data_IF_798877747785
#
_entry.id   IF_798877747785
#
_cell.length_a   1.000
_cell.length_b   1.000
_cell.length_c   1.000
_cell.angle_alpha   90.00
_cell.angle_beta   90.00
_cell.angle_gamma   90.00
#
_symmetry.space_group_name_H-M   'P 1'
#
loop_
_entity.id
_entity.type
_entity.pdbx_description
1 polymer ?
#
# COMPACT_ATOMS: atom_id res chain seq x y z
N UNK A 1 78.32 -26.38 -28.14
CA UNK A 1 77.00 -26.08 -28.66
C UNK A 1 75.86 -26.12 -27.70
N UNK A 2 75.56 -24.92 -26.96
CA UNK A 2 74.78 -25.05 -25.88
C UNK A 2 72.96 -24.94 -26.39
N UNK A 3 72.23 -25.75 -25.89
CA UNK A 3 71.31 -25.70 -25.73
C UNK A 3 70.07 -24.90 -25.09
N UNK A 4 69.70 -23.43 -25.67
CA UNK A 4 68.61 -22.68 -24.69
C UNK A 4 67.22 -23.04 -24.74
N UNK A 5 66.80 -23.47 -23.65
CA UNK A 5 65.92 -23.82 -23.77
C UNK A 5 64.44 -22.69 -22.89
N UNK A 6 63.77 -21.80 -24.05
CA UNK A 6 62.58 -21.21 -23.27
C UNK A 6 61.36 -21.69 -23.21
N UNK A 7 61.34 -21.50 -21.66
CA UNK A 7 60.01 -22.09 -20.96
C UNK A 7 59.29 -20.75 -21.22
N UNK A 8 58.07 -20.47 -22.13
CA UNK A 8 57.43 -19.84 -21.95
C UNK A 8 55.77 -19.86 -21.33
N UNK A 9 55.89 -19.43 -19.81
CA UNK A 9 54.90 -19.52 -18.90
C UNK A 9 53.50 -18.65 -19.29
N UNK A 10 52.43 -19.38 -19.65
CA UNK A 10 51.27 -18.97 -20.06
C UNK A 10 50.89 -18.65 -18.59
N UNK A 11 50.32 -17.33 -18.42
CA UNK A 11 49.72 -16.93 -17.00
C UNK A 11 48.41 -17.05 -17.52
N UNK A 12 47.48 -18.01 -17.05
CA UNK A 12 45.65 -17.63 -17.33
C UNK A 12 45.34 -16.88 -16.30
N UNK A 13 44.64 -16.21 -16.60
CA UNK A 13 43.96 -14.89 -15.91
C UNK A 13 42.83 -15.48 -15.87
N UNK A 14 42.38 -16.44 -15.01
CA UNK A 14 40.89 -16.60 -14.37
C UNK A 14 40.36 -15.39 -13.61
N UNK A 15 39.39 -14.68 -14.82
CA UNK A 15 38.37 -13.99 -14.88
C UNK A 15 37.23 -14.87 -13.43
N UNK A 16 37.30 -14.56 -12.07
CA UNK A 16 36.59 -14.88 -11.60
C UNK A 16 35.24 -14.06 -11.30
N UNK A 17 34.48 -14.06 -12.53
CA UNK A 17 32.98 -13.69 -12.25
C UNK A 17 32.37 -13.77 -10.92
N UNK A 18 32.92 -12.88 -9.85
CA UNK A 18 32.57 -12.87 -8.21
C UNK A 18 30.99 -12.85 -8.46
N UNK A 19 29.92 -13.30 -8.91
CA UNK A 19 28.51 -13.22 -8.38
C UNK A 19 28.88 -12.69 -6.83
N UNK A 20 27.90 -11.40 -6.99
CA UNK A 20 27.96 -10.64 -5.64
C UNK A 20 26.83 -11.46 -4.57
N UNK A 21 27.59 -12.46 -3.93
CA UNK A 21 26.24 -12.93 -2.86
C UNK A 21 25.92 -12.03 -2.21
N UNK A 22 24.91 -11.78 -1.78
CA UNK A 22 24.63 -10.95 -0.31
C UNK A 22 24.90 -11.41 0.79
N UNK A 23 25.97 -10.59 1.14
CA UNK A 23 26.61 -10.83 2.48
C UNK A 23 26.24 -10.37 3.47
N UNK A 24 25.67 -11.00 4.64
CA UNK A 24 25.57 -10.54 5.95
C UNK A 24 25.94 -9.49 6.62
N UNK A 25 25.18 -8.56 6.79
CA UNK A 25 25.21 -7.12 7.18
C UNK A 25 25.53 -5.86 6.03
N UNK A 26 25.74 -6.44 4.57
CA UNK A 26 25.24 -5.40 4.24
C UNK A 26 24.31 -4.30 4.14
N UNK A 27 24.16 -3.12 3.83
CA UNK A 27 22.83 -2.30 3.62
C UNK A 27 22.55 -1.97 2.26
N UNK A 28 21.34 -1.75 2.40
CA UNK A 28 20.65 -2.00 1.26
C UNK A 28 19.78 -0.85 0.89
N UNK A 29 19.80 0.29 0.23
CA UNK A 29 19.18 1.63 0.49
C UNK A 29 18.15 1.70 0.06
N UNK A 30 16.82 2.31 0.26
CA UNK A 30 15.39 2.09 -0.43
C UNK A 30 15.35 3.53 0.19
N UNK A 31 15.13 4.25 -1.44
CA UNK A 31 14.39 5.67 -1.71
C UNK A 31 12.87 5.60 -1.41
N UNK A 32 12.22 6.10 -0.13
CA UNK A 32 10.54 6.23 -0.18
C UNK A 32 10.42 7.69 -0.75
N UNK A 33 10.14 7.74 -1.78
CA UNK A 33 9.95 8.79 -2.33
C UNK A 33 8.13 9.21 -2.26
N UNK A 34 7.76 10.20 -1.18
CA UNK A 34 6.32 10.29 -0.90
C UNK A 34 6.43 11.94 -0.88
N UNK A 35 4.95 12.34 -0.52
CA UNK A 35 4.44 13.24 -0.01
C UNK A 35 4.46 13.78 1.40
N UNK A 36 5.97 14.42 1.60
CA UNK A 36 6.12 14.41 3.19
C UNK A 36 6.02 15.92 3.36
N UNK A 37 5.62 16.78 2.75
CA UNK A 37 4.82 18.27 3.19
C UNK A 37 3.51 18.08 1.98
N UNK A 38 3.23 19.12 2.58
CA UNK A 38 1.19 19.79 2.08
C UNK A 38 0.76 19.11 2.83
N UNK A 39 -0.45 19.38 2.15
CA UNK A 39 -2.59 18.41 2.67
C UNK A 39 -1.93 16.77 3.07
N UNK A 40 -0.98 16.13 2.33
CA UNK A 40 -1.45 14.79 2.96
C UNK A 40 0.03 14.17 3.50
N UNK A 41 0.53 15.33 4.20
CA UNK A 41 2.16 15.16 4.37
C UNK A 41 1.86 14.45 6.55
N UNK A 42 1.27 14.52 6.70
CA UNK A 42 1.02 13.76 7.70
C UNK A 42 0.64 12.30 7.64
N UNK A 43 0.26 11.88 6.54
CA UNK A 43 0.16 10.45 6.10
C UNK A 43 1.67 10.12 5.54
N UNK A 44 1.76 10.71 4.74
CA UNK A 44 3.77 10.01 3.99
C UNK A 44 4.67 10.18 5.45
N UNK A 45 4.45 11.33 6.18
CA UNK A 45 5.55 11.11 7.69
C UNK A 45 5.72 10.01 8.15
N UNK A 46 4.13 9.49 8.62
CA UNK A 46 4.07 8.88 9.18
C UNK A 46 4.26 7.51 8.42
N UNK A 47 4.15 7.20 7.22
CA UNK A 47 4.61 5.91 6.65
C UNK A 47 6.23 6.17 6.63
N UNK A 48 6.76 7.07 6.12
CA UNK A 48 7.95 7.36 6.60
C UNK A 48 9.05 6.71 8.01
N UNK A 49 7.92 6.57 9.19
CA UNK A 49 8.33 6.55 10.49
C UNK A 49 8.27 4.95 10.34
N UNK A 50 6.70 4.18 9.69
CA UNK A 50 6.68 2.88 9.95
C UNK A 50 8.28 2.52 8.92
N UNK A 51 8.47 2.75 7.70
CA UNK A 51 9.63 2.29 6.89
C UNK A 51 10.72 2.04 8.27
N UNK A 52 11.22 3.20 8.51
CA UNK A 52 12.21 3.34 9.17
C UNK A 52 12.48 2.10 10.33
N UNK A 53 11.29 2.44 11.18
CA UNK A 53 10.43 1.73 12.19
C UNK A 53 11.07 -0.07 11.71
N UNK A 54 10.55 -0.52 10.93
CA UNK A 54 10.31 -1.34 10.41
C UNK A 54 11.81 -2.01 10.21
N UNK A 55 12.74 -1.05 9.41
CA UNK A 55 13.53 -1.49 9.07
C UNK A 55 15.28 -1.78 9.92
N UNK A 56 14.99 -0.80 11.28
CA UNK A 56 15.47 -1.12 12.52
C UNK A 56 15.29 -2.93 13.08
N UNK A 57 16.58 -3.36 13.06
CA UNK A 57 16.95 -4.99 13.28
C UNK A 57 15.96 -5.03 15.06
N UNK A 58 15.73 -4.07 15.60
CA UNK A 58 15.89 -4.26 17.05
C UNK A 58 13.87 -4.87 16.83
N UNK A 59 13.35 -4.23 15.94
CA UNK A 59 11.67 -4.67 16.17
C UNK A 59 11.21 -5.97 15.39
N UNK A 60 12.68 -6.72 14.98
CA UNK A 60 12.52 -8.32 14.90
C UNK A 60 11.58 -8.53 13.29
N UNK A 61 11.66 -7.45 12.71
CA UNK A 61 10.95 -7.90 11.06
C UNK A 61 11.71 -8.98 10.45
N UNK A 62 11.26 -9.91 10.20
CA UNK A 62 11.83 -11.09 9.13
C UNK A 62 12.83 -10.78 8.17
N UNK A 63 14.00 -10.97 8.70
CA UNK A 63 15.16 -10.83 7.33
C UNK A 63 16.32 -11.99 7.13
N UNK A 64 15.70 -12.95 6.30
CA UNK A 64 16.58 -14.15 6.15
C UNK A 64 17.93 -13.64 5.26
N UNK A 65 17.91 -12.54 4.21
CA UNK A 65 18.83 -12.18 3.74
C UNK A 65 20.06 -11.62 4.83
N UNK A 66 19.67 -11.06 5.96
CA UNK A 66 20.85 -10.46 6.61
C UNK A 66 21.15 -8.98 6.38
N UNK A 67 20.69 -8.35 5.30
CA UNK A 67 20.86 -7.04 5.01
C UNK A 67 20.64 -6.32 6.50
N UNK A 68 21.16 -4.78 5.66
CA UNK A 68 20.76 -3.82 7.16
C UNK A 68 19.92 -2.76 5.63
N UNK A 69 18.67 -2.57 6.19
CA UNK A 69 17.68 -1.30 5.42
C UNK A 69 18.04 -0.08 5.97
N UNK A 70 18.52 0.35 5.01
CA UNK A 70 18.47 1.78 5.01
C UNK A 70 17.53 2.79 4.40
N UNK A 71 16.60 3.35 5.19
CA UNK A 71 15.40 4.24 4.70
C UNK A 71 15.51 5.45 4.55
N UNK A 72 15.74 6.32 3.30
CA UNK A 72 15.93 7.38 2.99
C UNK A 72 14.46 8.39 2.64
N UNK A 73 13.70 9.00 3.14
CA UNK A 73 12.42 9.93 2.84
C UNK A 73 13.07 10.85 1.54
N UNK A 74 12.35 11.18 0.70
CA UNK A 74 12.68 12.11 -0.46
C UNK A 74 11.66 12.74 -0.89
N UNK A 75 11.48 14.00 -0.60
CA UNK A 75 9.68 14.41 -0.69
C UNK A 75 9.34 14.78 -2.28
N UNK A 76 8.22 14.37 -2.76
CA UNK A 76 7.60 14.49 -3.68
C UNK A 76 6.44 15.58 -4.15
N UNK A 77 6.31 16.26 -2.43
CA UNK A 77 5.12 17.09 -2.41
C UNK A 77 3.35 16.52 -2.73
N UNK A 78 3.74 15.32 -2.56
CA UNK A 78 2.24 14.60 -3.30
C UNK A 78 1.77 14.64 -4.84
N UNK A 79 3.13 15.10 -5.72
CA UNK A 79 2.65 15.39 -6.94
C UNK A 79 3.51 14.73 -7.78
N UNK A 80 2.87 14.07 -9.03
CA UNK A 80 3.24 13.28 -9.71
C UNK A 80 4.50 13.37 -10.28
N UNK A 81 4.93 14.81 -11.29
CA UNK A 81 6.01 15.73 -11.38
C UNK A 81 6.93 15.56 -11.03
N UNK A 82 6.76 16.15 -9.84
CA UNK A 82 8.03 16.08 -8.45
C UNK A 82 8.44 14.54 -7.90
N UNK A 83 7.27 13.54 -7.88
CA UNK A 83 8.07 12.37 -8.33
C UNK A 83 8.77 11.97 -9.12
N UNK A 84 9.11 12.02 -10.11
CA UNK A 84 9.63 11.77 -11.63
C UNK A 84 10.90 12.89 -10.86
N UNK A 85 11.00 13.75 -10.81
CA UNK A 85 12.00 14.51 -10.68
C UNK A 85 12.74 14.34 -9.28
N UNK A 86 12.50 13.72 -8.17
CA UNK A 86 12.82 12.73 -7.14
C UNK A 86 13.50 11.01 -7.62
N UNK A 87 12.83 10.77 -8.45
CA UNK A 87 13.36 9.62 -8.59
C UNK A 87 14.29 9.79 -9.34
N UNK A 88 14.08 10.66 -10.48
CA UNK A 88 16.36 10.84 -11.25
C UNK A 88 16.90 11.32 -10.30
N UNK A 89 16.59 11.72 -9.19
CA UNK A 89 17.24 11.82 -7.52
C UNK A 89 18.40 11.07 -7.33
N UNK A 90 16.96 10.26 -6.92
CA UNK A 90 17.54 8.72 -6.15
C UNK A 90 18.35 8.00 -7.45
N UNK A 91 18.09 7.84 -8.42
CA UNK A 91 19.14 6.97 -9.89
C UNK A 91 20.16 7.56 -9.31
N UNK A 92 20.42 8.98 -9.69
CA UNK A 92 21.65 10.01 -9.82
C UNK A 92 22.62 9.47 -8.52
N UNK A 93 21.85 9.52 -6.81
CA UNK A 93 22.52 8.92 -5.90
C UNK A 93 22.79 7.72 -5.91
N UNK A 94 22.33 6.79 -6.54
CA UNK A 94 22.79 5.06 -6.93
C UNK A 94 21.63 4.16 -6.01
N UNK A 95 20.14 4.54 -5.76
CA UNK A 95 19.64 4.09 -5.34
C UNK A 95 18.66 2.89 -6.07
N UNK A 96 19.02 1.92 -5.78
CA UNK A 96 18.63 0.66 -6.76
C UNK A 96 17.02 -0.17 -6.33
N UNK A 97 16.36 0.79 -4.97
CA UNK A 97 15.28 -0.20 -4.70
C UNK A 97 14.66 1.72 -4.25
N UNK A 98 13.20 1.76 -4.66
CA UNK A 98 12.46 2.62 -4.25
C UNK A 98 11.31 2.59 -3.69
N UNK A 99 10.50 2.85 -2.99
CA UNK A 99 9.40 3.03 -2.70
C UNK A 99 8.21 4.27 -2.73
N UNK A 100 7.19 3.90 -3.09
CA UNK A 100 5.82 4.87 -3.01
C UNK A 100 4.70 4.39 -2.85
N UNK A 101 3.71 4.96 -2.02
CA UNK A 101 2.33 4.34 -2.02
C UNK A 101 0.95 5.47 -2.61
N UNK A 102 1.19 6.62 -1.66
CA UNK A 102 0.62 7.62 -1.86
C UNK A 102 0.02 8.08 -3.46
N UNK A 103 -0.89 8.34 -3.57
CA UNK A 103 -1.39 8.69 -4.79
C UNK A 103 -1.31 8.26 -6.14
N UNK A 104 -2.21 7.30 -6.73
CA UNK A 104 -1.83 6.25 -7.82
C UNK A 104 -1.53 7.04 -8.91
N UNK A 105 -2.19 8.79 -9.22
CA UNK A 105 -1.19 9.01 -10.27
C UNK A 105 -0.06 8.85 -10.29
N UNK A 106 1.17 9.49 -9.00
CA UNK A 106 2.21 9.15 -8.53
C UNK A 106 2.82 7.96 -9.23
N UNK A 107 1.90 6.87 -8.57
CA UNK A 107 2.67 5.55 -8.90
C UNK A 107 2.34 4.89 -10.35
N UNK A 108 1.85 5.52 -10.80
CA UNK A 108 1.27 5.44 -12.71
C UNK A 108 2.55 6.18 -13.05
N UNK A 109 3.02 7.22 -12.83
CA UNK A 109 4.01 7.80 -13.55
C UNK A 109 5.22 7.21 -13.16
N UNK A 110 5.61 6.94 -12.23
CA UNK A 110 6.98 6.12 -11.25
C UNK A 110 7.19 4.91 -12.09
N UNK A 111 6.09 3.96 -12.36
CA UNK A 111 5.77 2.82 -12.94
C UNK A 111 6.32 3.14 -14.40
N UNK A 112 5.87 3.58 -15.25
CA UNK A 112 6.16 3.99 -16.34
C UNK A 112 8.12 4.51 -16.10
N UNK A 113 8.26 5.63 -15.56
CA UNK A 113 9.55 5.73 -15.56
C UNK A 113 10.48 4.84 -15.26
N UNK A 114 10.11 3.99 -14.23
CA UNK A 114 10.74 2.62 -13.74
C UNK A 114 11.50 1.85 -14.71
N UNK A 115 10.38 1.58 -15.73
CA UNK A 115 10.17 0.54 -17.17
C UNK A 115 11.35 1.19 -17.75
N UNK A 116 11.08 2.28 -18.04
CA UNK A 116 12.07 2.98 -19.25
C UNK A 116 13.07 3.37 -18.63
N UNK A 117 13.69 3.71 -17.55
CA UNK A 117 14.72 3.93 -17.00
C UNK A 117 15.85 2.52 -17.21
N UNK A 118 14.91 1.15 -16.49
CA UNK A 118 15.45 -0.17 -16.21
C UNK A 118 16.09 -0.58 -17.94
N UNK A 119 14.98 -0.07 -19.36
CA UNK A 119 15.05 -0.57 -20.65
C UNK A 119 16.25 0.26 -21.12
N UNK A 120 16.76 1.30 -20.44
CA UNK A 120 17.72 2.52 -21.39
C UNK A 120 19.38 1.86 -20.55
N UNK A 121 18.84 1.47 -19.31
CA UNK A 121 20.33 1.74 -18.27
C UNK A 121 20.85 0.02 -18.04
N UNK A 122 21.09 -0.95 -18.64
CA UNK A 122 21.38 -2.43 -18.14
C UNK A 122 22.61 -2.52 -17.11
N UNK A 123 22.22 -2.99 -16.14
CA UNK A 123 23.12 -2.90 -15.15
C UNK A 123 22.67 -1.83 -13.94
N UNK A 124 21.85 -0.81 -14.36
CA UNK A 124 21.38 -0.32 -13.41
C UNK A 124 19.87 -0.05 -13.16
N UNK A 125 19.46 -1.41 -13.09
CA UNK A 125 17.85 -1.52 -12.99
C UNK A 125 17.22 -1.10 -11.49
N UNK A 126 16.27 -0.64 -11.37
CA UNK A 126 15.70 -0.29 -9.90
C UNK A 126 14.31 -1.30 -9.78
N UNK A 127 14.36 -2.03 -8.82
CA UNK A 127 13.09 -1.94 -8.29
C UNK A 127 11.94 -0.90 -7.45
N UNK A 128 10.79 -1.38 -7.63
CA UNK A 128 10.06 -0.58 -7.22
C UNK A 128 8.82 -1.29 -6.25
N UNK A 129 8.89 -1.14 -4.79
CA UNK A 129 7.76 -1.30 -4.27
C UNK A 129 6.30 -0.40 -3.91
N UNK A 130 5.54 -0.56 -4.22
CA UNK A 130 4.07 0.00 -4.56
C UNK A 130 3.67 -0.40 -2.90
N UNK A 131 3.76 0.30 -1.46
CA UNK A 131 2.69 -0.14 -0.56
C UNK A 131 1.66 0.49 -0.42
N UNK A 132 0.93 0.99 -1.20
CA UNK A 132 -0.19 0.94 -1.05
C UNK A 132 -0.97 2.22 -2.05
N UNK A 133 -0.46 2.38 -3.23
CA UNK A 133 -1.00 2.91 -4.48
C UNK A 133 -1.74 1.61 -5.25
N UNK A 134 -3.16 1.93 -5.19
CA UNK A 134 -4.38 0.93 -5.33
C UNK A 134 -4.98 1.19 -6.85
N UNK A 135 -4.91 1.58 -7.74
CA UNK A 135 -5.13 1.50 -8.71
C UNK A 135 -4.95 0.07 -9.73
N UNK A 136 -6.37 -0.46 -10.32
CA UNK A 136 -6.27 -1.73 -10.86
C UNK A 136 -5.22 -1.43 -12.12
N UNK A 137 -5.15 -0.67 -12.93
CA UNK A 137 -4.37 -0.41 -14.04
C UNK A 137 -2.37 -0.96 -13.92
N UNK A 138 -2.20 -0.81 -12.78
CA UNK A 138 -0.82 -0.50 -12.12
C UNK A 138 -0.90 -2.66 -12.28
N UNK A 139 -1.27 -3.26 -12.21
CA UNK A 139 -1.28 -4.70 -12.30
C UNK A 139 -2.01 -5.09 -13.02
N UNK A 140 -2.96 -4.41 -14.21
CA UNK A 140 -3.34 -4.76 -16.05
C UNK A 140 -2.70 -3.90 -17.03
N UNK A 141 -3.23 -3.39 -17.22
CA UNK A 141 -2.81 -2.79 -18.57
C UNK A 141 -1.41 -1.99 -18.50
N UNK A 142 -1.10 -1.81 -17.62
CA UNK A 142 -0.32 -0.79 -17.09
C UNK A 142 0.60 -1.36 -16.19
N UNK A 143 0.51 -2.69 -16.26
CA UNK A 143 1.69 -3.74 -15.37
C UNK A 143 3.17 -3.38 -15.96
N UNK A 144 4.16 -3.49 -15.10
CA UNK A 144 5.60 -3.97 -15.37
C UNK A 144 6.36 -4.70 -14.81
N UNK A 145 7.20 -5.14 -15.19
CA UNK A 145 8.37 -6.38 -14.61
C UNK A 145 8.50 -5.94 -13.39
N UNK A 146 9.12 -4.45 -13.12
CA UNK A 146 9.91 -3.34 -12.21
C UNK A 146 9.03 -3.52 -10.81
N UNK A 147 7.53 -3.47 -10.75
CA UNK A 147 6.58 -2.86 -10.10
C UNK A 147 6.34 -4.19 -9.03
N UNK A 148 6.38 -4.05 -8.15
CA UNK A 148 5.78 -4.77 -7.22
C UNK A 148 4.71 -4.26 -6.03
N UNK A 149 3.03 -4.65 -5.79
CA UNK A 149 2.49 -4.23 -5.56
C UNK A 149 1.86 -4.93 -4.05
N UNK A 150 1.93 -4.13 -3.21
CA UNK A 150 2.21 -4.94 -1.66
C UNK A 150 0.45 -4.84 -0.84
N UNK A 151 -0.11 -3.84 -1.53
CA UNK A 151 -1.85 -3.58 -1.12
C UNK A 151 -2.42 -4.31 -2.11
N UNK A 152 -3.65 -4.89 -1.72
CA UNK A 152 -4.95 -5.30 -2.75
C UNK A 152 -5.29 -3.79 -3.33
N UNK A 153 -5.76 -3.97 -4.41
CA UNK A 153 -6.16 -3.24 -5.53
C UNK A 153 -7.46 -2.59 -4.74
N UNK A 154 -7.96 -1.78 -5.90
CA UNK A 154 -9.39 -0.99 -5.74
C UNK A 154 -10.43 -1.66 -6.25
N UNK A 155 -10.38 -2.88 -6.98
CA UNK A 155 -10.82 -3.82 -7.53
C UNK A 155 -11.05 -5.37 -6.60
N UNK A 156 -10.10 -5.44 -6.20
CA UNK A 156 -9.96 -6.59 -5.09
C UNK A 156 -10.97 -5.82 -3.66
N UNK A 157 -10.45 -4.80 -3.16
CA UNK A 157 -11.15 -4.37 -1.94
C UNK A 157 -12.81 -4.34 -2.55
N UNK A 158 -13.24 -3.24 -3.31
CA UNK A 158 -14.78 -3.34 -4.25
C UNK A 158 -15.45 -4.98 -3.96
N UNK A 159 -14.50 -5.65 -4.54
CA UNK A 159 -15.47 -6.88 -4.62
C UNK A 159 -15.30 -8.04 -3.25
N UNK A 160 -14.55 -7.74 -2.57
CA UNK A 160 -14.66 -7.84 -1.52
C UNK A 160 -16.13 -6.81 -0.43
N UNK A 161 -15.66 -5.85 -0.22
CA UNK A 161 -16.72 -5.10 0.27
C UNK A 161 -18.33 -5.39 0.01
N UNK A 162 -18.04 -5.06 -1.39
CA UNK A 162 -19.87 -5.77 -2.17
C UNK A 162 -20.14 -7.22 -2.17
N UNK A 163 -19.27 -8.07 -1.88
CA UNK A 163 -19.24 -9.46 -0.98
C UNK A 163 -20.10 -9.35 0.37
N UNK A 164 -19.67 -8.72 1.05
CA UNK A 164 -19.98 -8.47 2.48
C UNK A 164 -21.14 -7.58 2.79
N UNK A 165 -21.94 -6.71 1.67
CA UNK A 165 -22.81 -5.79 1.07
C UNK A 165 -23.84 -6.51 0.95
N UNK A 166 -23.73 -7.64 0.19
CA UNK A 166 -24.93 -8.41 -0.28
C UNK A 166 -25.60 -9.45 0.28
N UNK A 167 -25.55 -9.30 1.95
CA UNK A 167 -26.16 -9.67 2.82
C UNK A 167 -26.79 -8.80 3.85
N UNK A 168 -26.74 -7.69 2.90
CA UNK A 168 -26.99 -6.20 3.85
C UNK A 168 -28.31 -5.95 3.22
N UNK A 169 -29.63 -6.49 3.50
CA UNK A 169 -30.69 -5.80 2.56
C UNK A 169 -31.13 -4.46 3.24
N UNK A 170 -30.73 -3.74 4.30
CA UNK A 170 -31.37 -2.87 4.80
C UNK A 170 -30.64 -1.57 3.93
N UNK A 171 -29.13 -1.51 3.32
CA UNK A 171 -28.92 -0.95 2.34
C UNK A 171 -29.81 -0.90 0.82
N UNK A 172 -30.59 -0.07 0.73
CA UNK A 172 -30.82 0.40 -0.34
C UNK A 172 -30.49 1.55 -1.47
N UNK A 173 -30.27 2.42 -0.56
CA UNK A 173 -30.19 4.10 -1.69
C UNK A 173 -28.35 4.24 -1.07
N UNK A 174 -27.50 3.98 -1.94
CA UNK A 174 -25.85 4.32 -1.41
C UNK A 174 -25.64 5.55 -2.53
N UNK A 175 -24.78 6.40 -1.47
CA UNK A 175 -24.37 7.87 -1.89
C UNK A 175 -22.60 7.25 -2.21
N UNK A 176 -21.73 7.33 -3.39
CA UNK A 176 -20.88 7.35 -3.60
C UNK A 176 -20.02 8.89 -3.37
N UNK A 177 -18.89 9.25 -2.58
CA UNK A 177 -18.29 10.11 -2.45
C UNK A 177 -16.84 10.15 -2.72
N UNK A 178 -16.16 10.43 -3.28
CA UNK A 178 -14.65 10.41 -3.61
C UNK A 178 -13.49 11.16 -4.15
N UNK A 179 -12.62 11.06 -3.92
CA UNK A 179 -11.27 12.02 -4.74
C UNK A 179 -11.77 12.38 -5.71
N UNK A 180 -11.43 13.02 -6.97
CA UNK A 180 -11.46 13.31 -8.42
C UNK A 180 -9.88 12.89 -8.46
N UNK A 181 -9.17 11.65 -8.45
CA UNK A 181 -8.37 11.26 -9.43
C UNK A 181 -8.22 9.43 -9.29
N UNK A 182 -7.84 8.91 -10.30
CA UNK A 182 -7.83 7.82 -10.78
C UNK A 182 -8.13 6.58 -9.35
N UNK A 183 -7.77 6.36 -8.25
CA UNK A 183 -7.93 5.77 -7.26
C UNK A 183 -9.66 5.83 -7.12
N UNK A 184 -10.04 7.39 -6.59
CA UNK A 184 -11.68 7.60 -6.53
C UNK A 184 -12.48 7.25 -7.67
N UNK A 185 -11.96 7.53 -8.97
CA UNK A 185 -12.88 6.94 -10.40
C UNK A 185 -13.23 5.75 -9.95
N UNK A 186 -11.89 4.67 -9.74
CA UNK A 186 -12.10 3.29 -9.42
C UNK A 186 -13.14 3.02 -8.69
N UNK A 187 -12.80 3.34 -7.15
CA UNK A 187 -13.72 3.17 -6.14
C UNK A 187 -15.31 2.97 -6.72
N UNK A 188 -15.48 4.32 -7.19
CA UNK A 188 -16.93 4.35 -7.93
C UNK A 188 -17.35 3.26 -8.77
N UNK A 189 -16.34 3.12 -10.29
CA UNK A 189 -16.32 2.17 -10.93
C UNK A 189 -16.50 0.63 -10.37
N UNK A 190 -15.86 0.15 -9.89
CA UNK A 190 -15.55 -1.01 -9.34
C UNK A 190 -16.86 -1.16 -8.26
N UNK A 191 -17.05 -0.32 -7.26
CA UNK A 191 -18.37 -0.54 -6.48
C UNK A 191 -19.62 -0.61 -7.45
N UNK A 192 -19.61 0.12 -8.08
CA UNK A 192 -20.92 0.07 -8.89
C UNK A 192 -21.13 -1.14 -9.86
N UNK A 193 -20.31 -1.60 -10.34
CA UNK A 193 -19.99 -2.52 -11.11
C UNK A 193 -20.58 -4.20 -9.98
N UNK A 194 -19.77 -4.36 -9.47
CA UNK A 194 -20.26 -5.31 -7.73
C UNK A 194 -21.42 -5.19 -7.44
N UNK A 195 -21.89 -4.59 -7.02
CA UNK A 195 -23.27 -3.97 -6.53
C UNK A 195 -24.42 -4.77 -7.66
N UNK A 196 -24.13 -4.21 -9.02
CA UNK A 196 -25.24 -4.53 -10.23
C UNK A 196 -25.18 -5.93 -10.23
N UNK A 197 -24.15 -6.64 -9.99
CA UNK A 197 -23.92 -8.11 -9.81
C UNK A 197 -24.76 -8.49 -8.67
N UNK A 198 -24.10 -8.14 -7.34
CA UNK A 198 -24.45 -8.69 -6.15
C UNK A 198 -26.11 -8.40 -5.51
N UNK A 199 -26.30 -6.99 -5.78
CA UNK A 199 -27.39 -6.05 -5.05
C UNK A 199 -28.06 -5.54 -6.24
N UNK A 200 -28.51 -5.69 -7.51
CA UNK A 200 -28.98 -5.15 -8.63
C UNK A 200 -30.52 -4.21 -7.98
N UNK A 201 -31.14 -4.26 -6.74
CA UNK A 201 -31.82 -3.85 -5.80
C UNK A 201 -31.59 -2.47 -5.17
N UNK A 202 -30.27 -2.35 -5.20
CA UNK A 202 -29.65 -0.91 -4.49
C UNK A 202 -29.59 0.34 -5.50
N UNK A 203 -29.73 1.13 -5.26
CA UNK A 203 -29.45 2.11 -5.88
C UNK A 203 -29.19 3.14 -5.61
N UNK A 204 -27.83 3.62 -6.64
CA UNK A 204 -27.00 4.48 -6.86
C UNK A 204 -27.44 5.89 -6.73
N UNK A 205 -27.65 6.41 -5.84
CA UNK A 205 -28.82 7.95 -5.40
C UNK A 205 -28.06 9.50 -5.53
N UNK A 206 -26.21 8.74 -5.69
CA UNK A 206 -25.32 10.53 -6.11
C UNK A 206 -23.67 9.53 -5.94
N UNK A 207 -23.16 10.12 -6.94
CA UNK A 207 -22.11 10.12 -7.53
C UNK A 207 -21.08 11.25 -7.62
N UNK A 208 -20.34 11.98 -6.49
CA UNK A 208 -19.45 12.95 -6.32
C UNK A 208 -18.42 13.16 -6.42
N UNK A 209 -17.40 13.20 -7.34
CA UNK A 209 -16.06 13.38 -7.51
C UNK A 209 -15.33 14.35 -6.51
N UNK A 210 -14.75 15.20 -5.35
CA UNK A 210 -14.22 16.35 -5.14
C UNK A 210 -12.84 16.47 -5.35
N UNK A 211 -12.12 17.58 -5.52
CA UNK A 211 -10.84 17.68 -5.86
C UNK A 211 -10.30 17.38 -4.67
N UNK A 212 -9.04 16.91 -5.44
CA UNK A 212 -8.15 15.54 -3.91
C UNK A 212 -7.51 17.42 -3.40
N UNK A 213 -7.38 17.13 -1.76
CA UNK A 213 -6.93 17.96 -1.47
C UNK A 213 -7.21 19.63 -0.97
N UNK A 214 -8.22 20.19 -1.89
CA UNK A 214 -8.56 21.31 -2.02
C UNK A 214 -9.64 21.68 -1.41
N UNK A 215 -10.40 20.82 -0.94
CA UNK A 215 -11.86 20.98 -0.32
C UNK A 215 -11.83 21.77 1.18
N UNK A 216 -12.02 22.52 1.60
CA UNK A 216 -12.19 22.85 2.95
C UNK A 216 -13.16 23.06 3.80
N UNK A 217 -14.29 22.84 3.23
CA UNK A 217 -15.69 22.38 3.48
C UNK A 217 -16.56 21.68 2.86
N UNK A 218 -16.82 20.52 3.63
CA UNK A 218 -17.17 19.04 3.12
C UNK A 218 -19.11 19.56 3.06
N UNK A 219 -19.50 20.34 3.99
CA UNK A 219 -21.13 20.88 4.46
C UNK A 219 -21.77 20.90 3.04
N UNK A 220 -21.61 21.29 1.88
CA UNK A 220 -22.09 21.28 0.84
C UNK A 220 -22.50 19.59 0.38
N UNK A 221 -21.40 18.99 0.47
CA UNK A 221 -21.80 17.45 -0.20
C UNK A 221 -22.68 16.76 0.92
N UNK A 222 -22.55 17.08 2.19
CA UNK A 222 -22.88 16.40 3.11
C UNK A 222 -24.70 16.54 3.11
N UNK A 223 -25.06 18.13 2.71
CA UNK A 223 -26.18 18.37 2.16
C UNK A 223 -26.68 17.84 0.95
N UNK A 224 -25.86 17.20 0.17
CA UNK A 224 -26.79 16.75 -0.69
C UNK A 224 -27.15 15.47 -0.74
N UNK A 225 -26.21 14.59 0.54
CA UNK A 225 -26.04 13.58 0.87
C UNK A 225 -27.88 12.99 1.64
N UNK A 226 -27.79 14.25 2.19
CA UNK A 226 -29.33 14.21 2.66
C UNK A 226 -30.32 14.45 2.26
N UNK A 227 -29.88 14.89 1.17
CA UNK A 227 -31.37 15.77 0.04
C UNK A 227 -31.16 14.64 -0.53
N UNK A 228 -30.44 13.48 -0.69
CA UNK A 228 -30.79 12.27 -2.31
C UNK A 228 -31.83 12.02 -1.18
N UNK A 229 -31.77 11.35 -0.05
CA UNK A 229 -32.13 10.25 0.45
C UNK A 229 -31.69 8.83 1.03
N UNK A 230 -29.88 9.21 0.32
CA UNK A 230 -29.17 7.61 0.81
C UNK A 230 -29.34 7.19 1.98
N UNK A 231 -29.16 5.82 2.16
CA UNK A 231 -29.18 5.37 3.80
C UNK A 231 -28.30 4.87 3.98
N UNK A 232 -27.06 4.50 3.30
CA UNK A 232 -25.28 4.31 3.04
C UNK A 232 -24.30 5.14 2.27
N UNK A 233 -23.98 5.31 2.57
CA UNK A 233 -22.22 6.07 2.53
C UNK A 233 -21.12 5.26 1.71
N UNK A 234 -20.77 5.70 0.91
CA UNK A 234 -18.98 4.58 0.10
C UNK A 234 -18.20 5.63 -0.08
N UNK A 235 -16.99 5.20 0.24
CA UNK A 235 -16.21 6.58 0.04
C UNK A 235 -14.50 5.55 -0.06
N UNK A 236 -13.70 6.33 -1.26
CA UNK A 236 -12.41 5.63 -0.85
C UNK A 236 -11.22 7.23 -0.95
N UNK A 237 -11.78 8.27 -0.19
CA UNK A 237 -11.40 9.09 0.34
C UNK A 237 -10.24 8.74 1.61
N UNK A 238 -9.27 9.42 1.66
CA UNK A 238 -8.02 9.31 2.47
C UNK A 238 -7.41 10.73 2.40
N UNK A 239 -7.08 10.39 4.16
CA UNK A 239 -6.19 11.74 4.61
C UNK A 239 -6.70 13.19 5.05
N UNK A 240 -6.73 14.41 4.72
CA UNK A 240 -7.37 15.55 5.42
C UNK A 240 -8.73 15.45 4.58
N UNK A 241 -9.04 14.66 3.10
CA UNK A 241 -10.05 15.11 2.66
C UNK A 241 -11.71 14.08 3.42
N UNK A 242 -11.16 12.98 3.64
CA UNK A 242 -11.73 12.20 4.80
C UNK A 242 -12.04 12.56 6.19
N UNK A 243 -11.01 12.92 7.16
CA UNK A 243 -10.91 13.71 7.80
C UNK A 243 -11.86 14.85 7.80
N UNK A 244 -11.80 15.83 7.21
CA UNK A 244 -12.84 16.49 7.26
C UNK A 244 -14.13 16.15 6.75
N UNK A 245 -14.34 15.33 5.63
CA UNK A 245 -15.81 14.82 5.50
C UNK A 245 -16.28 14.70 6.85
N UNK A 246 -15.68 13.38 7.51
CA UNK A 246 -16.17 13.18 8.76
C UNK A 246 -16.43 13.88 9.41
N UNK A 247 -15.48 15.12 9.76
CA UNK A 247 -16.08 16.49 10.53
C UNK A 247 -17.27 16.98 10.19
N UNK A 248 -17.32 17.21 9.05
CA UNK A 248 -18.54 17.95 8.26
C UNK A 248 -20.07 16.65 8.71
N UNK A 249 -19.63 15.65 8.45
CA UNK A 249 -21.60 14.76 9.14
C UNK A 249 -21.01 14.67 10.74
N UNK A 250 -20.19 14.72 11.16
CA UNK A 250 -20.45 15.08 12.76
C UNK A 250 -21.19 16.29 13.00
N UNK A 251 -20.85 17.42 12.75
CA UNK A 251 -21.08 18.56 12.85
C UNK A 251 -22.90 18.90 12.12
N UNK A 252 -23.03 18.11 11.01
CA UNK A 252 -24.63 17.98 10.63
C UNK A 252 -25.31 17.14 11.66
N UNK A 253 -25.35 16.18 12.21
CA UNK A 253 -25.66 15.26 13.07
C UNK A 253 -26.25 14.01 11.82
N UNK A 254 -25.74 14.12 10.73
CA UNK A 254 -26.55 12.65 9.68
C UNK A 254 -25.46 11.85 10.34
N UNK A 255 -26.45 10.83 10.57
CA UNK A 255 -25.99 9.06 11.25
C UNK A 255 -26.72 8.23 9.85
N UNK A 256 -25.37 7.97 8.98
CA UNK A 256 -25.70 7.09 8.51
C UNK A 256 -24.34 5.76 8.41
N UNK A 257 -25.08 4.36 8.15
CA UNK A 257 -23.72 3.68 7.72
C UNK A 257 -22.53 4.14 6.68
N UNK A 258 -21.26 4.26 6.68
CA UNK A 258 -20.25 4.91 5.96
C UNK A 258 -19.25 3.58 5.45
N UNK A 259 -18.76 3.48 4.67
CA UNK A 259 -17.76 2.27 4.55
C UNK A 259 -16.90 2.98 2.96
N UNK A 260 -15.82 2.26 4.18
CA UNK A 260 -14.64 3.48 4.20
C UNK A 260 -13.67 2.60 3.85
N UNK A 261 -12.31 3.14 2.71
CA UNK A 261 -11.10 2.25 2.10
C UNK A 261 -10.14 2.54 3.29
N UNK A 262 -9.88 3.84 3.62
CA UNK A 262 -8.63 4.33 4.72
C UNK A 262 -9.32 5.17 6.21
N UNK A 263 -10.31 4.48 6.40
CA UNK A 263 -10.85 5.54 7.85
C UNK A 263 -9.71 5.27 8.90
N UNK A 264 -8.93 4.35 8.81
CA UNK A 264 -7.49 4.12 10.23
C UNK A 264 -6.44 5.01 9.79
N UNK A 265 -6.39 5.50 8.62
CA UNK A 265 -5.14 6.03 8.19
C UNK A 265 -5.23 7.94 9.28
N UNK A 266 -4.30 8.31 10.09
CA UNK A 266 -3.89 9.42 10.88
C UNK A 266 -4.95 10.67 10.26
N UNK A 267 -5.49 10.70 11.60
CA UNK A 267 -6.47 11.83 11.74
C UNK A 267 -7.62 11.81 11.77
N UNK A 268 -7.93 10.55 11.15
CA UNK A 268 -9.30 10.11 10.68
C UNK A 268 -10.06 9.55 12.07
N UNK A 269 -9.25 8.55 12.91
CA UNK A 269 -9.77 8.14 13.83
C UNK A 269 -10.19 8.91 15.14
N UNK A 270 -9.26 10.39 14.93
CA UNK A 270 -9.68 10.86 15.84
C UNK A 270 -10.72 12.09 15.61
N UNK A 271 -10.90 12.34 14.51
CA UNK A 271 -12.69 13.01 13.74
C UNK A 271 -13.54 12.12 13.99
N UNK A 272 -13.22 10.67 14.06
CA UNK A 272 -14.59 9.26 13.92
C UNK A 272 -15.08 9.51 15.83
N UNK A 273 -13.65 9.46 16.29
CA UNK A 273 -13.84 9.55 17.91
C UNK A 273 -15.15 10.94 18.22
N UNK A 274 -14.47 12.04 17.57
CA UNK A 274 -15.30 13.56 18.11
C UNK A 274 -17.54 12.90 17.80
N UNK A 275 -17.75 11.74 16.88
CA UNK A 275 -19.19 11.70 16.58
C UNK A 275 -19.54 10.66 17.46
N UNK A 276 -18.44 9.89 18.28
CA UNK A 276 -18.82 8.33 18.90
C UNK A 276 -18.51 7.34 18.22
N UNK A 277 -19.95 6.76 18.97
CA UNK A 277 -19.78 5.56 18.57
C UNK A 277 -21.17 5.47 16.89
N UNK A 278 -20.25 4.83 15.67
CA UNK A 278 -21.39 4.57 14.99
C UNK A 278 -21.10 3.48 13.28
N UNK A 279 -21.96 3.35 12.62
CA UNK A 279 -22.03 2.18 11.86
C UNK A 279 -21.08 2.77 10.34
N UNK A 280 -19.21 2.94 11.01
CA UNK A 280 -18.38 3.25 9.66
C UNK A 280 -17.66 2.13 10.12
N UNK A 281 -17.44 1.12 8.55
CA UNK A 281 -16.71 0.27 8.40
C UNK A 281 -15.59 0.78 7.02
N UNK A 282 -14.60 -0.08 7.57
CA UNK A 282 -13.40 0.03 6.61
C UNK A 282 -13.04 -1.47 5.96
N UNK A 283 -12.91 -1.33 4.34
CA UNK A 283 -12.11 -2.49 4.35
C UNK A 283 -10.57 -2.75 3.62
N UNK A 284 -9.91 -3.28 4.40
CA UNK A 284 -8.40 -3.23 4.23
C UNK A 284 -8.01 -4.92 4.37
N UNK A 285 -6.54 -4.54 3.89
CA UNK A 285 -5.85 -6.19 4.44
C UNK A 285 -5.02 -5.98 6.19
N UNK A 286 -5.45 -4.70 6.63
CA UNK A 286 -5.39 -5.34 8.41
C UNK A 286 -6.02 -4.63 8.83
N UNK A 287 -5.82 -4.89 10.15
CA UNK A 287 -6.79 -4.03 11.32
C UNK A 287 -5.48 -3.91 12.42
N UNK A 288 -5.81 -3.24 13.45
CA UNK A 288 -4.79 -2.65 14.51
C UNK A 288 -4.54 -3.16 16.00
N UNK A 289 -6.04 -4.90 15.80
CA UNK A 289 -5.94 -5.48 17.24
C UNK A 289 -5.35 -6.93 16.92
N UNK A 290 -4.22 -6.88 16.36
CA UNK A 290 -3.48 -8.26 16.63
C UNK A 290 -2.70 -8.45 17.62
N UNK A 291 -2.63 -9.55 18.04
CA UNK A 291 -1.74 -10.20 18.51
C UNK A 291 -0.37 -10.83 18.68
N UNK A 292 0.49 -11.25 19.29
CA UNK A 292 1.30 -11.65 19.23
C UNK A 292 2.90 -10.23 18.87
N UNK A 293 3.43 -10.86 17.95
CA UNK A 293 4.50 -9.88 17.05
C UNK A 293 3.84 -8.45 16.73
N UNK A 294 3.09 -8.80 15.87
CA UNK A 294 2.11 -7.66 15.08
C UNK A 294 1.53 -6.98 16.15
N UNK A 295 0.89 -6.98 17.45
CA UNK A 295 0.30 -6.43 18.16
C UNK A 295 1.92 -5.88 19.20
N UNK A 296 2.64 -6.32 19.24
CA UNK A 296 3.80 -5.74 20.00
C UNK A 296 4.51 -4.32 18.97
N UNK A 297 4.36 -4.87 18.03
CA UNK A 297 4.92 -3.89 16.70
C UNK A 297 4.20 -2.29 17.04
N UNK A 298 2.70 -2.45 17.11
CA UNK A 298 1.92 -1.32 16.47
C UNK A 298 1.92 -0.76 18.28
N UNK A 299 1.77 -1.08 19.42
CA UNK A 299 2.05 -0.59 20.71
C UNK A 299 3.61 -0.13 20.55
N UNK A 300 4.32 -0.58 20.29
CA UNK A 300 5.86 0.39 20.49
C UNK A 300 6.02 0.82 19.47
N UNK A 301 5.56 0.87 18.05
CA UNK A 301 5.28 2.15 17.56
C UNK A 301 4.45 3.33 17.78
N UNK A 302 3.46 2.79 18.21
CA UNK A 302 2.59 4.33 19.15
C UNK A 302 2.99 4.39 20.32
N UNK A 303 3.75 3.99 21.27
CA UNK A 303 4.40 4.20 21.96
C UNK A 303 6.07 5.14 21.78
N UNK A 304 6.64 4.79 20.81
CA UNK A 304 7.97 5.26 20.57
C UNK A 304 7.36 6.89 19.85
N UNK A 305 6.22 7.01 18.98
CA UNK A 305 6.19 7.79 17.73
C UNK A 305 4.83 8.78 18.66
N UNK A 306 4.42 8.65 19.13
CA UNK A 306 2.68 8.77 19.73
C UNK A 306 1.55 8.51 18.36
N UNK A 307 2.22 8.05 17.57
CA UNK A 307 1.68 8.04 16.11
C UNK A 307 0.89 6.58 15.76
N UNK A 308 0.06 5.96 14.99
CA UNK A 308 -0.49 4.97 15.04
C UNK A 308 0.33 3.91 13.89
N UNK A 309 0.86 2.88 14.05
CA UNK A 309 0.94 2.04 12.78
C UNK A 309 -0.24 0.94 12.06
N UNK A 310 -0.13 2.18 11.46
CA UNK A 310 -1.49 1.92 10.28
C UNK A 310 -0.93 1.16 9.03
N UNK A 311 0.30 1.36 8.46
CA UNK A 311 0.68 0.62 6.95
C UNK A 311 1.36 -0.51 7.25
N UNK A 312 0.92 -1.46 7.45
CA UNK A 312 1.33 -3.14 7.39
C UNK A 312 1.66 -3.39 6.42
N UNK A 313 1.36 -3.12 5.21
CA UNK A 313 1.83 -3.61 3.82
C UNK A 313 3.32 -3.62 3.69
N UNK A 314 3.81 -2.48 4.65
CA UNK A 314 5.42 -2.54 4.38
C UNK A 314 6.48 -3.14 5.21
N UNK A 315 5.32 -3.92 6.33
CA UNK A 315 6.18 -5.47 6.79
C UNK A 315 6.06 -6.31 5.66
N UNK A 316 5.41 -6.55 4.82
CA UNK A 316 5.00 -7.60 3.92
C UNK A 316 6.23 -6.96 2.98
N UNK A 317 6.20 -5.88 2.08
CA UNK A 317 7.19 -5.51 1.41
C UNK A 317 8.80 -5.60 1.84
N UNK A 318 8.96 -5.65 3.31
CA UNK A 318 10.71 -5.45 3.51
C UNK A 318 11.25 -7.25 3.45
N UNK A 319 9.84 -7.80 4.45
CA UNK A 319 9.87 -9.38 4.66
C UNK A 319 9.90 -10.29 2.93
N UNK A 320 9.23 -9.61 2.02
CA UNK A 320 9.46 -10.09 0.28
C UNK A 320 10.73 -9.86 -0.20
N UNK A 321 11.04 -8.49 0.27
CA UNK A 321 12.31 -8.20 -0.66
C UNK A 321 13.68 -9.13 0.08
N UNK A 322 13.31 -9.11 1.60
CA UNK A 322 14.87 -9.76 2.30
C UNK A 322 14.64 -11.12 1.61
N UNK A 323 13.44 -12.10 2.08
CA UNK A 323 12.83 -13.29 1.19
C UNK A 323 13.94 -13.57 -0.72
N UNK A 324 13.67 -12.50 -0.81
CA UNK A 324 13.83 -12.39 -2.24
C UNK A 324 15.34 -12.38 -2.33
N UNK A 325 16.27 -11.14 -1.42
CA UNK A 325 17.32 -11.38 -1.46
C UNK A 325 17.93 -12.75 -0.73
N UNK A 326 17.62 -13.29 -0.61
CA UNK A 326 17.92 -14.78 0.30
C UNK A 326 18.08 -15.89 -0.37
N UNK A 327 17.02 -16.12 -1.48
CA UNK A 327 16.65 -16.54 -2.82
C UNK A 327 17.63 -16.28 -3.73
N UNK A 328 17.72 -15.59 -4.30
CA UNK A 328 18.97 -14.76 -5.07
C UNK A 328 19.75 -14.77 -4.65
N UNK A 329 20.25 -14.76 -3.34
CA UNK A 329 22.06 -14.77 -2.94
C UNK A 329 22.21 -13.33 -3.31
N UNK A 330 21.74 -12.00 -3.16
CA UNK A 330 22.13 -11.07 -3.99
C UNK A 330 21.18 -10.25 -3.62
N UNK A 331 22.22 -9.12 -3.51
CA UNK A 331 21.50 -7.66 -3.60
C UNK A 331 20.58 -7.32 -4.98
N UNK A 332 21.29 -7.71 -6.11
CA UNK A 332 21.14 -6.89 -7.89
C UNK A 332 19.54 -7.17 -7.71
N UNK A 333 18.99 -5.85 -7.92
CA UNK A 333 17.75 -5.49 -8.30
C UNK A 333 16.83 -6.51 -9.45
N UNK A 334 18.15 -7.42 -10.52
CA UNK A 334 17.81 -8.02 -11.47
C UNK A 334 17.23 -9.45 -11.00
N UNK A 335 18.51 -9.84 -9.90
CA UNK A 335 18.10 -11.59 -9.37
C UNK A 335 17.16 -11.45 -8.20
N UNK A 336 16.94 -10.19 -7.39
CA UNK A 336 15.78 -10.00 -6.33
C UNK A 336 14.50 -9.74 -7.11
N UNK A 337 14.33 -9.23 -8.31
CA UNK A 337 12.99 -8.85 -8.95
C UNK A 337 12.46 -10.53 -9.44
N UNK A 338 13.54 -11.36 -10.22
CA UNK A 338 13.09 -12.65 -10.46
C UNK A 338 12.71 -13.55 -9.31
N UNK A 339 13.08 -13.39 -8.11
CA UNK A 339 13.22 -14.07 -6.82
C UNK A 339 11.98 -14.18 -6.26
N UNK A 340 11.43 -12.78 -6.58
CA UNK A 340 10.15 -12.07 -5.84
C UNK A 340 8.62 -12.96 -6.59
N UNK A 341 8.97 -12.99 -7.65
CA UNK A 341 7.91 -13.90 -8.54
C UNK A 341 7.51 -15.31 -7.88
N UNK A 342 6.34 -15.08 -7.45
CA UNK A 342 5.81 -16.36 -7.64
C UNK A 342 6.11 -16.70 -5.65
N UNK A 343 6.93 -15.31 -5.29
CA UNK A 343 7.51 -16.18 -3.86
C UNK A 343 5.98 -16.14 -2.58
N UNK A 344 6.23 -17.17 -2.32
CA UNK A 344 4.84 -17.57 -0.98
C UNK A 344 6.03 -17.24 0.19
N UNK A 345 5.36 -16.61 1.39
CA UNK A 345 5.86 -16.35 2.95
C UNK A 345 4.68 -16.09 3.73
N UNK A 346 5.48 -16.32 4.84
CA UNK A 346 4.49 -15.75 5.78
C UNK A 346 4.62 -14.06 6.41
N UNK A 347 3.18 -13.74 5.90
CA UNK A 347 3.40 -11.55 5.94
C UNK A 347 2.62 -11.96 7.29
N UNK A 348 2.53 -10.59 7.81
CA UNK A 348 1.82 -9.89 8.80
C UNK A 348 0.16 -10.36 9.11
N UNK A 349 -0.58 -10.76 8.21
CA UNK A 349 -1.50 -11.68 8.06
C UNK A 349 -1.95 -12.65 7.47
N UNK A 350 -0.68 -13.70 7.91
CA UNK A 350 -0.76 -15.36 7.08
C UNK A 350 0.07 -14.91 5.90
N UNK A 351 -0.67 -16.30 5.68
CA UNK A 351 -0.12 -16.95 4.21
C UNK A 351 -0.27 -15.88 3.00
N UNK A 352 0.68 -15.22 2.23
CA UNK A 352 0.88 -14.39 1.38
C UNK A 352 1.61 -14.55 0.34
N UNK A 353 1.22 -14.57 -0.91
CA UNK A 353 1.27 -14.63 -2.09
C UNK A 353 2.09 -13.32 -3.20
N UNK A 354 3.59 -13.25 -3.61
CA UNK A 354 3.31 -12.36 -4.73
C UNK A 354 3.01 -12.86 -6.05
N UNK A 355 2.38 -12.69 -6.40
CA UNK A 355 1.88 -13.08 -7.89
C UNK A 355 2.61 -13.30 -9.11
N UNK A 356 2.73 -13.80 -9.87
CA UNK A 356 3.92 -14.00 -10.72
C UNK A 356 3.43 -13.32 -11.89
N UNK A 357 2.00 -13.27 -12.11
CA UNK A 357 1.36 -12.99 -13.30
C UNK A 357 1.48 -11.48 -13.54
N UNK A 358 1.33 -10.62 -12.24
CA UNK A 358 1.13 -8.92 -12.58
C UNK A 358 2.18 -8.41 -10.80
N UNK A 359 3.13 -9.03 -10.59
CA UNK A 359 3.40 -8.64 -9.07
C UNK A 359 2.40 -7.94 -8.61
N UNK A 360 0.93 -8.59 -7.95
CA UNK A 360 0.63 -8.18 -6.97
C UNK A 360 0.55 -9.03 -5.79
N UNK A 361 0.04 -8.60 -4.69
CA UNK A 361 0.12 -9.38 -3.69
C UNK A 361 -1.22 -9.95 -2.97
N UNK A 362 -1.15 -11.38 -3.03
CA UNK A 362 -2.58 -12.26 -2.62
C UNK A 362 -2.07 -12.05 -1.26
N UNK A 363 -3.09 -11.65 -0.46
CA UNK A 363 -3.39 -11.53 0.87
C UNK A 363 -4.72 -11.59 1.30
N UNK A 364 -5.23 -12.06 2.31
CA UNK A 364 -6.58 -11.80 2.92
C UNK A 364 -6.43 -10.74 3.59
N UNK A 365 -8.35 -10.00 3.46
CA UNK A 365 -8.76 -9.00 3.54
C UNK A 365 -9.37 -8.88 4.71
N UNK A 366 -9.46 -7.82 5.89
CA UNK A 366 -10.66 -7.37 6.81
C UNK A 366 -11.63 -6.37 6.27
N UNK A 367 -12.97 -7.00 6.86
CA UNK A 367 -13.84 -5.17 6.86
C UNK A 367 -14.07 -5.71 8.53
N UNK A 368 -13.74 -4.31 8.75
CA UNK A 368 -13.57 -3.91 10.54
C UNK A 368 -15.01 -2.78 10.58
N UNK A 369 -15.10 -2.74 12.12
CA UNK A 369 -16.15 -1.83 12.50
C UNK A 369 -15.81 -0.71 13.12
N UNK A 370 -15.79 0.53 13.44
CA UNK A 370 -15.53 1.45 14.18
C UNK A 370 -16.41 1.00 15.44
N UNK A 371 -15.87 0.86 16.73
CA UNK A 371 -16.63 0.79 18.22
C UNK A 371 -15.29 1.52 19.65
N UNK A 372 -15.92 1.30 20.24
CA UNK A 372 -15.03 1.41 21.70
C UNK A 372 -14.37 0.42 21.99
N UNK A 373 -12.91 0.77 22.51
CA UNK A 373 -12.34 -0.79 22.94
C UNK A 373 -12.72 -1.49 23.63
N UNK A 374 -12.44 -2.76 23.89
CA UNK A 374 -13.08 -3.56 24.58
C UNK A 374 -11.96 -4.71 24.94
N UNK A 375 -12.00 -5.94 25.68
CA UNK A 375 -11.33 -6.52 25.79
C UNK A 375 -10.70 -7.41 24.79
N UNK A 376 -11.72 -7.78 23.83
CA UNK A 376 -10.85 -8.53 22.85
C UNK A 376 -10.17 -7.74 21.77
N UNK A 377 -10.86 -6.35 21.71
CA UNK A 377 -10.59 -5.13 20.36
C UNK A 377 -9.84 -3.86 21.34
N UNK A 378 -8.59 -4.22 22.37
CA UNK A 378 -7.94 -3.38 22.90
C UNK A 378 -7.27 -2.19 22.87
N UNK A 379 -6.43 -2.38 21.40
CA UNK A 379 -5.89 -1.12 20.81
C UNK A 379 -6.55 -0.16 20.20
N UNK A 380 -6.24 1.33 21.09
CA UNK A 380 -7.21 2.29 20.96
C UNK A 380 -6.06 3.41 19.88
N UNK A 381 -7.26 3.61 18.90
CA UNK A 381 -6.79 4.45 17.68
C UNK A 381 -6.62 5.63 17.57
N UNK A 382 -5.36 6.00 17.67
CA UNK A 382 -4.92 7.60 17.98
C UNK A 382 -5.22 7.82 19.59
N UNK A 383 -5.04 7.07 20.77
CA UNK A 383 -4.93 7.18 21.88
C UNK A 383 -6.75 7.67 21.87
N UNK A 384 -8.06 7.56 21.26
CA UNK A 384 -9.18 7.89 21.10
C UNK A 384 -10.13 7.27 22.22
N UNK A 385 -10.05 5.68 22.57
CA UNK A 385 -10.94 4.70 23.27
C UNK A 385 -11.78 4.10 22.28
N UNK A 386 -11.95 4.50 21.03
CA UNK A 386 -12.30 3.99 19.50
C UNK A 386 -11.00 2.92 19.13
N UNK A 387 -11.46 1.67 18.30
CA UNK A 387 -10.74 1.20 17.51
C UNK A 387 -11.62 0.31 16.34
N UNK A 388 -10.62 0.24 15.37
CA UNK A 388 -11.67 -0.74 13.99
C UNK A 388 -11.22 -2.05 14.34
N UNK A 389 -12.76 -2.63 15.09
CA UNK A 389 -12.78 -3.80 15.26
C UNK A 389 -13.01 -4.95 14.14
N UNK A 390 -12.41 -5.78 13.82
CA UNK A 390 -12.49 -7.17 12.86
C UNK A 390 -13.70 -7.62 13.22
N UNK A 391 -14.45 -7.43 11.82
CA UNK A 391 -16.15 -8.12 11.92
C UNK A 391 -16.27 -9.41 11.02
N UNK A 392 -15.37 -9.10 9.75
CA UNK A 392 -15.13 -10.54 8.86
C UNK A 392 -13.93 -10.31 8.45
N UNK A 393 -13.47 -11.66 8.30
CA UNK A 393 -11.93 -12.13 7.78
C UNK A 393 -12.69 -12.51 6.19
N UNK A 394 -12.17 -12.24 4.61
CA UNK A 394 -12.48 -12.56 3.53
C UNK A 394 -11.03 -13.39 2.58
N UNK A 395 -11.10 -14.55 2.65
CA UNK A 395 -9.85 -15.08 1.86
C UNK A 395 -9.25 -14.24 0.78
N UNK A 396 -7.93 -14.71 0.41
CA UNK A 396 -7.57 -13.89 -0.40
C UNK A 396 -7.97 -14.28 -2.23
N UNK A 397 -8.24 -15.84 -2.00
CA UNK A 397 -9.29 -16.15 -3.42
C UNK A 397 -10.35 -15.20 -3.34
N UNK A 398 -11.15 -15.09 -2.65
CA UNK A 398 -12.43 -14.33 -3.03
C UNK A 398 -12.47 -13.29 -3.58
N UNK A 399 -11.10 -12.07 -2.91
CA UNK A 399 -11.13 -11.16 -3.38
C UNK A 399 -10.46 -10.82 -4.48
N UNK A 400 -9.41 -12.26 -4.94
CA UNK A 400 -8.55 -12.09 -6.24
C UNK A 400 -9.50 -11.92 -7.31
N UNK A 401 -8.65 -11.07 -7.93
CA UNK A 401 -9.27 -10.33 -9.52
C UNK A 401 -8.66 -10.92 -10.46
N UNK A 402 -9.12 -11.78 -11.72
CA UNK A 402 -8.04 -12.00 -13.16
C UNK A 402 -7.39 -10.83 -13.32
N UNK A 403 -6.20 -10.72 -13.95
CA UNK A 403 -5.67 -9.94 -14.44
C UNK A 403 -5.39 -10.17 -16.34
N UNK A 404 -5.08 -8.58 -16.70
CA UNK A 404 -5.02 -9.01 -18.12
C UNK A 404 -3.46 -8.37 -18.52
N UNK A 405 -2.64 -8.09 -17.30
CA UNK A 405 -1.43 -7.99 -17.51
C UNK A 405 -0.93 -9.01 -18.58
N UNK A 406 0.73 -8.18 -19.46
CA UNK A 406 1.17 -8.81 -20.47
C UNK A 406 2.63 -8.39 -19.95
N UNK A 407 3.36 -8.25 -18.83
CA UNK A 407 4.57 -7.44 -18.54
C UNK A 407 5.21 -8.37 -19.70
N UNK A 408 6.16 -7.36 -20.12
CA UNK A 408 7.47 -7.89 -20.60
C UNK A 408 8.75 -8.26 -19.75
N UNK A 409 9.36 -9.31 -19.51
CA UNK A 409 10.13 -10.00 -18.97
C UNK A 409 12.00 -9.29 -19.32
N UNK A 410 12.31 -9.01 -18.15
CA UNK A 410 14.15 -9.10 -18.82
C UNK A 410 14.33 -10.29 -19.51
N UNK A 411 15.59 -9.73 -20.57
CA UNK A 411 15.93 -11.33 -21.38
C UNK A 411 16.92 -12.54 -20.22
#
# INVERSE_FOLDING_TARGET
MKFVINVVAATAAVFCAGGALAQKGETVKIAMIEGLSGPMANVGQNQLKNWQFLADPANGVRNPAGVKFEIVGMDSKGSPQEALNTFKAAVDQGFRYIAQGNGSGAALALSDAVAKHNERNPGKEVVYLNYSAVDPALTNEKCNYWHFRLDADTSQKMEALTSFMKDKPEIKKVYLLNQNYSHGQQVSKYFKEGMARKRPDAQMVGDDLVPMGQVKDFSPYVAKIKASGADTIVTGNWGQDLTLFVKALNDSGLKLPMYTYYAGVSGTPTALAAGGEGEVYQIAYNHSNYTGVMGKLANDFQKKFGDDFYTFSIYNGLVLLSEGMAKAKSTDPVKVAAAMEGLKFQGFNGDSEMRKSDHQMQQGLYISKWQKVDKKNPYSAEKTGYTFAPVKYIEAYVASTPTSCQMKRPG
#
